data_IF_985042896823
#
_entry.id   IF_985042896823
#
_cell.length_a   1.000
_cell.length_b   1.000
_cell.length_c   1.000
_cell.angle_alpha   90.00
_cell.angle_beta   90.00
_cell.angle_gamma   90.00
#
_symmetry.space_group_name_H-M   'P 1'
#
loop_
_entity.id
_entity.type
_entity.pdbx_description
1 polymer ?
#
# COMPACT_ATOMS: atom_id res chain seq x y z
N UNK A 1 11.10 5.27 11.67
CA UNK A 1 9.57 5.91 11.33
C UNK A 1 9.70 6.02 9.43
N UNK A 2 9.63 5.02 8.91
CA UNK A 2 9.69 4.99 7.40
C UNK A 2 8.54 5.27 7.18
N UNK A 3 8.45 6.58 6.45
CA UNK A 3 6.81 6.42 5.09
C UNK A 3 6.83 5.29 4.69
N UNK A 4 6.08 4.27 4.58
CA UNK A 4 4.85 3.37 3.41
C UNK A 4 6.04 3.39 2.15
N UNK A 5 6.38 2.69 1.14
CA UNK A 5 7.09 2.91 -0.21
C UNK A 5 6.17 3.65 -1.29
N UNK A 6 5.12 3.49 -1.00
CA UNK A 6 4.04 4.40 -2.00
C UNK A 6 3.58 5.27 -1.58
N UNK A 7 3.79 5.89 -0.61
CA UNK A 7 3.29 6.94 -0.04
C UNK A 7 4.19 7.74 -0.65
N UNK A 8 5.82 7.36 -0.39
CA UNK A 8 7.07 8.08 -1.13
C UNK A 8 6.81 8.14 -2.35
N UNK A 9 6.72 7.82 -3.27
CA UNK A 9 6.44 7.80 -4.07
C UNK A 9 5.47 8.58 -4.54
N UNK A 10 4.22 8.62 -4.59
CA UNK A 10 3.23 9.88 -4.14
C UNK A 10 3.78 10.98 -4.13
N UNK A 11 4.24 11.05 -2.66
CA UNK A 11 5.08 12.68 -2.38
C UNK A 11 5.92 13.18 -3.54
N UNK A 12 6.93 12.30 -3.79
CA UNK A 12 8.09 12.52 -4.79
C UNK A 12 7.50 12.84 -5.98
N UNK A 13 6.21 12.59 -6.96
CA UNK A 13 5.75 12.80 -7.96
C UNK A 13 5.06 13.90 -8.34
N UNK A 14 3.95 14.22 -6.91
CA UNK A 14 3.18 15.02 -6.74
C UNK A 14 3.56 16.27 -7.15
N UNK A 15 5.34 17.05 -6.67
CA UNK A 15 5.30 18.34 -6.93
C UNK A 15 5.70 18.30 -8.19
N UNK A 16 6.18 17.49 -8.72
CA UNK A 16 6.49 17.80 -10.51
C UNK A 16 5.09 17.83 -11.15
N UNK A 17 4.02 16.67 -11.27
CA UNK A 17 2.86 17.11 -11.12
C UNK A 17 2.11 17.89 -11.03
N UNK A 18 2.14 18.81 -10.04
CA UNK A 18 1.48 20.19 -9.68
C UNK A 18 2.05 21.39 -10.84
N UNK A 19 3.79 21.22 -10.89
CA UNK A 19 4.28 22.23 -11.80
C UNK A 19 3.79 21.98 -12.90
N UNK A 20 3.81 20.70 -13.73
CA UNK A 20 3.09 20.35 -14.96
C UNK A 20 2.18 21.23 -14.97
N UNK A 21 1.04 20.95 -14.25
CA UNK A 21 -0.53 21.11 -14.16
C UNK A 21 -0.82 22.60 -14.29
N UNK A 22 -0.27 23.30 -13.69
CA UNK A 22 0.24 24.89 -13.56
C UNK A 22 0.54 25.61 -14.56
N UNK A 23 1.66 25.19 -15.61
CA UNK A 23 2.46 25.32 -16.52
C UNK A 23 1.44 25.21 -17.75
N UNK A 24 0.83 23.90 -17.74
CA UNK A 24 -0.25 23.71 -18.72
C UNK A 24 -1.52 25.20 -18.70
N UNK A 25 -1.86 25.10 -17.88
CA UNK A 25 -2.95 26.10 -17.33
C UNK A 25 -2.66 27.63 -17.78
N UNK A 26 -1.24 27.69 -17.17
CA UNK A 26 -0.67 29.11 -17.72
C UNK A 26 -0.81 29.65 -19.35
N UNK A 27 -0.47 28.18 -20.33
CA UNK A 27 0.19 27.96 -21.55
C UNK A 27 -1.87 27.96 -22.15
N UNK A 28 -2.58 27.73 -21.22
CA UNK A 28 -3.89 27.60 -21.71
C UNK A 28 -4.70 29.04 -21.97
N UNK A 29 -4.41 29.80 -20.47
CA UNK A 29 -4.89 31.16 -20.36
C UNK A 29 -3.37 31.99 -22.04
N UNK A 30 -2.76 31.88 -21.22
CA UNK A 30 -1.88 32.51 -22.62
C UNK A 30 -2.11 32.98 -24.15
N UNK A 31 -2.61 31.69 -24.34
CA UNK A 31 -3.41 31.40 -25.87
C UNK A 31 -4.37 31.68 -26.07
N UNK A 32 -5.56 31.22 -24.95
CA UNK A 32 -6.70 31.69 -25.62
C UNK A 32 -7.36 32.82 -24.76
N UNK A 33 -7.14 33.61 -23.91
CA UNK A 33 -6.83 34.60 -23.28
C UNK A 33 -7.93 34.19 -22.19
N UNK A 34 -8.60 32.92 -21.53
CA UNK A 34 -9.55 32.53 -21.38
C UNK A 34 -9.62 31.81 -20.29
N UNK A 35 -10.34 33.13 -18.78
CA UNK A 35 -10.57 32.14 -17.58
C UNK A 35 -11.28 31.08 -17.49
N UNK A 36 -12.38 30.86 -18.21
CA UNK A 36 -13.07 29.39 -18.08
C UNK A 36 -12.01 27.98 -18.72
N UNK A 37 -11.65 28.17 -19.76
CA UNK A 37 -10.40 27.25 -20.49
C UNK A 37 -9.10 26.65 -19.40
N UNK A 38 -8.52 27.91 -18.69
CA UNK A 38 -7.71 27.55 -17.84
C UNK A 38 -8.12 26.58 -16.45
N UNK A 39 -9.59 27.14 -15.87
CA UNK A 39 -10.36 26.90 -14.78
C UNK A 39 -10.82 25.04 -14.97
N UNK A 40 -11.12 25.13 -16.22
CA UNK A 40 -11.46 23.79 -16.57
C UNK A 40 -10.18 22.61 -16.74
N UNK A 41 -8.90 23.23 -17.35
CA UNK A 41 -7.44 22.23 -17.11
C UNK A 41 -7.06 21.80 -15.66
N UNK A 42 -7.39 23.16 -14.33
CA UNK A 42 -6.95 22.81 -13.09
C UNK A 42 -8.14 22.12 -12.68
N UNK A 43 -9.33 21.77 -12.73
CA UNK A 43 -10.83 20.90 -12.27
C UNK A 43 -10.45 19.54 -13.16
N UNK A 44 -10.11 19.51 -13.88
CA UNK A 44 -9.86 18.01 -15.15
C UNK A 44 -8.48 17.48 -14.56
N UNK A 45 -7.44 18.44 -14.10
CA UNK A 45 -6.13 17.53 -13.52
C UNK A 45 -6.34 17.26 -12.04
N UNK A 46 -7.25 17.19 -11.18
CA UNK A 46 -7.41 16.39 -9.89
C UNK A 46 -7.02 15.37 -9.81
N UNK A 47 -6.01 14.86 -9.35
CA UNK A 47 -5.58 13.62 -9.16
C UNK A 47 -6.25 12.73 -7.80
N UNK A 48 -7.63 12.91 -8.03
CA UNK A 48 -8.39 12.63 -6.58
C UNK A 48 -8.50 10.76 -6.52
N UNK A 49 -8.70 10.41 -7.79
CA UNK A 49 -8.26 9.06 -7.99
C UNK A 49 -7.50 8.33 -7.33
N UNK A 50 -5.98 9.03 -7.76
CA UNK A 50 -4.73 8.54 -7.38
C UNK A 50 -4.11 8.61 -5.75
N UNK A 51 -5.12 9.29 -5.22
CA UNK A 51 -4.59 9.46 -3.70
C UNK A 51 -5.42 8.69 -3.31
N UNK A 52 -6.67 8.04 -3.53
CA UNK A 52 -7.46 7.56 -3.15
C UNK A 52 -7.50 6.02 -3.32
N UNK A 53 -6.96 5.51 -4.56
CA UNK A 53 -6.15 4.08 -4.57
C UNK A 53 -5.77 3.10 -3.75
N UNK A 54 -4.72 4.31 -2.85
CA UNK A 54 -4.06 3.49 -1.99
C UNK A 54 -4.80 2.73 -0.90
N UNK A 55 -5.51 3.82 0.01
CA UNK A 55 -6.13 3.53 1.29
C UNK A 55 -7.31 2.56 0.61
N UNK A 56 -7.88 3.03 -0.69
CA UNK A 56 -8.86 1.75 -0.91
C UNK A 56 -8.53 -0.03 -1.33
N UNK A 57 -7.51 0.06 -1.56
CA UNK A 57 -7.02 -0.97 -2.23
C UNK A 57 -6.33 -1.33 -0.61
N UNK A 58 -5.95 -1.10 0.22
CA UNK A 58 -5.09 -1.79 1.14
C UNK A 58 -6.45 -2.09 2.45
N UNK A 59 -7.72 -1.27 2.66
CA UNK A 59 -8.68 -1.50 3.56
C UNK A 59 -9.52 -3.01 2.15
N UNK A 60 -9.25 -3.02 1.32
CA UNK A 60 -10.12 -4.37 1.04
C UNK A 60 -9.14 -5.23 1.03
N UNK A 61 -7.70 -5.11 0.82
CA UNK A 61 -6.87 -6.14 0.95
C UNK A 61 -7.03 -6.70 2.56
N UNK A 62 -7.05 -5.79 3.72
CA UNK A 62 -7.54 -6.07 4.81
C UNK A 62 -9.03 -7.10 5.05
N UNK A 63 -9.72 -6.62 4.47
CA UNK A 63 -11.21 -7.14 4.71
C UNK A 63 -11.13 -9.11 4.04
N UNK A 64 -10.52 -8.63 2.75
CA UNK A 64 -10.60 -10.19 2.04
C UNK A 64 -9.52 -11.23 3.08
N UNK A 65 -8.37 -10.66 4.15
CA UNK A 65 -7.24 -11.40 4.74
C UNK A 65 -8.29 -11.91 5.78
N UNK A 66 -8.96 -10.93 6.50
CA UNK A 66 -9.65 -11.06 7.55
C UNK A 66 -10.90 -12.19 7.16
N UNK A 67 -11.68 -12.12 6.36
CA UNK A 67 -12.34 -13.40 5.82
C UNK A 67 -12.11 -14.69 6.06
N UNK A 68 -10.81 -14.77 5.62
CA UNK A 68 -9.35 -16.24 5.63
C UNK A 68 -9.14 -16.46 6.50
N UNK A 69 -9.69 -15.68 8.14
CA UNK A 69 -8.93 -15.72 9.63
C UNK A 69 -7.44 -15.25 9.70
N UNK A 70 -6.84 -14.27 8.15
CA UNK A 70 -5.71 -13.56 8.69
C UNK A 70 -5.79 -12.71 9.00
N UNK A 71 -5.42 -12.36 10.21
CA UNK A 71 -5.69 -10.79 11.05
C UNK A 71 -4.08 -10.07 10.75
N UNK A 72 -4.49 -8.98 9.85
CA UNK A 72 -3.59 -7.98 9.69
C UNK A 72 -3.73 -6.76 10.25
N UNK A 73 -2.53 -6.21 10.87
CA UNK A 73 -3.06 -5.11 12.07
C UNK A 73 -3.00 -3.68 11.66
N UNK A 74 -2.23 -3.61 10.23
CA UNK A 74 -2.11 -2.35 9.53
C UNK A 74 -1.41 -2.39 8.29
N UNK A 75 -2.23 -1.60 7.50
CA UNK A 75 -1.72 -1.39 5.72
C UNK A 75 -0.51 -1.25 5.45
N UNK A 76 0.51 -0.74 6.61
CA UNK A 76 2.06 -0.74 6.21
C UNK A 76 3.00 -1.85 5.90
N UNK A 77 1.74 -3.57 6.62
CA UNK A 77 2.19 -4.56 6.99
C UNK A 77 1.93 -5.13 5.40
N UNK A 78 0.86 -4.59 4.83
CA UNK A 78 0.47 -5.65 3.21
C UNK A 78 2.12 -5.03 2.31
N UNK A 79 2.38 -3.55 2.27
CA UNK A 79 3.08 -3.40 1.38
C UNK A 79 4.86 -4.10 2.18
N UNK A 80 5.01 -4.44 3.43
CA UNK A 80 6.03 -5.20 3.82
C UNK A 80 5.73 -6.34 3.54
N UNK A 81 4.87 -6.85 3.38
CA UNK A 81 4.89 -8.55 2.93
C UNK A 81 4.88 -8.66 1.67
N UNK A 82 4.55 -7.82 0.60
CA UNK A 82 4.96 -7.90 -0.80
C UNK A 82 6.45 -8.06 -1.30
N UNK A 83 7.32 -7.38 -0.26
CA UNK A 83 8.49 -7.57 -1.14
C UNK A 83 9.54 -8.16 0.34
N UNK A 84 8.59 -9.33 0.74
CA UNK A 84 9.45 -10.70 1.59
C UNK A 84 9.75 -11.51 0.76
N UNK A 85 11.00 -12.38 0.93
CA UNK A 85 11.97 -13.09 0.42
C UNK A 85 12.21 -14.30 1.35
N UNK A 86 12.22 -14.26 2.60
CA UNK A 86 12.53 -15.34 3.42
C UNK A 86 11.58 -15.46 4.61
N UNK A 87 11.10 -16.47 5.02
CA UNK A 87 10.23 -16.54 5.96
C UNK A 87 10.68 -17.88 7.19
N UNK A 88 11.25 -16.96 8.19
CA UNK A 88 11.80 -17.82 9.43
C UNK A 88 10.40 -17.86 10.24
N UNK A 89 10.20 -19.42 10.41
CA UNK A 89 9.12 -19.60 11.23
C UNK A 89 9.69 -20.55 12.90
N UNK A 90 8.91 -20.00 13.95
CA UNK A 90 9.22 -20.44 15.58
C UNK A 90 8.70 -21.87 14.76
N UNK A 91 9.37 -23.07 15.64
CA UNK A 91 8.69 -23.95 15.50
C UNK A 91 7.92 -24.90 17.17
N UNK A 92 7.91 -24.09 17.69
CA UNK A 92 7.13 -24.33 19.40
C UNK A 92 6.29 -23.83 19.20
N UNK A 93 5.16 -24.29 18.73
CA UNK A 93 3.80 -23.89 18.77
C UNK A 93 3.17 -23.08 17.45
N UNK A 94 4.10 -23.08 16.55
CA UNK A 94 3.48 -22.44 15.24
C UNK A 94 3.82 -23.71 14.43
N UNK A 95 4.78 -24.59 14.04
CA UNK A 95 5.00 -25.61 13.41
C UNK A 95 4.19 -27.15 14.60
N UNK A 96 4.70 -27.00 15.73
CA UNK A 96 4.23 -28.04 16.54
C UNK A 96 3.27 -27.34 17.29
N UNK A 97 2.32 -28.40 17.68
CA UNK A 97 1.26 -27.77 19.28
C UNK A 97 1.93 -27.23 20.67
N UNK A 98 3.66 -27.89 19.89
CA UNK A 98 4.04 -27.01 21.92
C UNK A 98 3.90 -28.09 22.94
N UNK A 99 2.97 -29.44 22.65
CA UNK A 99 2.76 -30.06 23.91
C UNK A 99 3.75 -31.72 23.68
N UNK A 100 4.32 -31.85 24.42
CA UNK A 100 4.95 -32.76 24.33
C UNK A 100 4.17 -34.27 24.61
N UNK A 101 4.49 -35.18 23.63
CA UNK A 101 3.96 -36.47 23.92
C UNK A 101 4.97 -38.00 23.80
N UNK A 102 5.00 -38.56 24.50
CA UNK A 102 5.48 -39.99 24.43
C UNK A 102 5.63 -40.75 23.33
N UNK A 103 6.23 -40.34 22.26
CA UNK A 103 6.28 -41.15 21.21
C UNK A 103 6.56 -42.44 21.16
N UNK A 104 7.99 -43.02 21.51
CA UNK A 104 7.72 -44.10 21.48
C UNK A 104 8.64 -44.49 23.40
N UNK A 105 8.83 -46.06 23.50
CA UNK A 105 9.47 -46.89 24.52
C UNK A 105 10.21 -47.60 23.85
N UNK A 106 11.48 -47.37 24.37
CA UNK A 106 12.22 -48.73 23.55
C UNK A 106 13.04 -49.21 24.84
N UNK A 107 12.63 -50.73 25.18
CA UNK A 107 13.18 -51.57 26.47
C UNK A 107 14.33 -51.84 25.81
N UNK A 108 15.43 -51.38 26.68
CA UNK A 108 16.76 -52.48 26.01
C UNK A 108 16.56 -53.72 26.61
N UNK A 109 17.01 -54.89 26.01
CA UNK A 109 16.98 -55.93 26.37
C UNK A 109 18.65 -55.90 27.27
#
# INVERSE_FOLDING_TARGET
RSKPPITRLLERYAGSYMVLVLLIAALTWFITQDAQAMLAVLVAACPCALVLSAPATAIAGIAVAARHGILIRSSAFLEELADLNSLVVDKTGTLTYGRLRLQSVQAGG
#
